data_IF_871068427371
#
_entry.id   IF_871068427371
#
_cell.length_a   1.000
_cell.length_b   1.000
_cell.length_c   1.000
_cell.angle_alpha   90.00
_cell.angle_beta   90.00
_cell.angle_gamma   90.00
#
_symmetry.space_group_name_H-M   'P 1'
#
loop_
_entity.id
_entity.type
_entity.pdbx_description
1 polymer ?
#
# COMPACT_ATOMS: atom_id res chain seq x y z
N UNK A 1 6.54 17.09 -25.89
CA UNK A 1 6.40 15.93 -25.54
C UNK A 1 6.34 16.56 -23.93
N UNK A 2 5.66 16.15 -22.85
CA UNK A 2 5.35 16.15 -21.23
C UNK A 2 6.16 15.21 -20.26
N UNK A 3 6.91 15.25 -19.45
CA UNK A 3 7.30 14.53 -18.61
C UNK A 3 6.73 14.73 -17.41
N UNK A 4 6.42 13.92 -16.68
CA UNK A 4 6.11 13.97 -15.01
C UNK A 4 6.24 12.91 -14.50
N UNK A 5 7.89 12.70 -13.82
CA UNK A 5 8.98 11.77 -13.29
C UNK A 5 8.57 10.70 -14.67
N UNK A 6 8.07 9.12 -14.41
CA UNK A 6 7.65 8.66 -14.91
C UNK A 6 6.50 7.82 -16.29
N UNK A 7 5.46 9.49 -15.88
CA UNK A 7 4.35 9.65 -16.85
C UNK A 7 4.93 10.30 -18.47
N UNK A 8 4.52 10.38 -18.97
CA UNK A 8 4.73 10.86 -20.42
C UNK A 8 3.46 10.47 -21.11
N UNK A 9 3.49 12.55 -21.96
CA UNK A 9 2.49 12.47 -22.89
C UNK A 9 3.24 12.98 -24.29
N UNK A 10 2.90 12.40 -24.93
CA UNK A 10 2.90 12.99 -26.64
C UNK A 10 2.14 13.18 -27.63
N UNK A 11 2.12 14.66 -28.01
CA UNK A 11 1.18 15.48 -28.83
C UNK A 11 1.70 14.95 -30.07
N UNK A 12 0.82 14.03 -30.98
CA UNK A 12 1.10 13.99 -32.35
C UNK A 12 0.08 14.57 -33.39
N UNK A 13 0.56 14.97 -34.78
CA UNK A 13 -0.82 15.66 -35.30
C UNK A 13 -1.89 14.58 -36.49
N UNK A 14 -1.48 13.71 -36.08
CA UNK A 14 -2.19 12.51 -36.90
C UNK A 14 -1.95 11.01 -36.18
N UNK A 15 -2.80 9.87 -36.23
CA UNK A 15 -2.56 8.45 -35.64
C UNK A 15 -1.02 7.78 -36.07
N UNK A 16 -0.88 7.93 -37.61
CA UNK A 16 0.05 7.26 -38.08
C UNK A 16 1.85 8.17 -37.36
N UNK A 17 2.43 8.99 -37.31
CA UNK A 17 2.85 9.79 -36.39
C UNK A 17 2.55 9.79 -34.79
N UNK A 18 1.82 9.38 -34.01
CA UNK A 18 1.79 8.66 -32.81
C UNK A 18 2.42 7.40 -32.18
N UNK A 19 1.90 6.56 -33.41
CA UNK A 19 2.20 5.44 -33.73
C UNK A 19 4.01 5.10 -33.97
N UNK A 20 4.17 6.01 -34.88
CA UNK A 20 5.72 6.18 -34.75
C UNK A 20 6.63 6.63 -33.71
N UNK A 21 5.61 7.88 -32.99
CA UNK A 21 6.54 8.16 -31.88
C UNK A 21 6.41 7.04 -30.49
N UNK A 22 5.44 6.80 -30.46
CA UNK A 22 5.14 5.18 -29.57
C UNK A 22 6.50 3.82 -30.15
N UNK A 23 6.54 3.58 -31.04
CA UNK A 23 7.53 2.75 -31.52
C UNK A 23 9.05 2.91 -31.26
N UNK A 24 9.03 4.44 -31.56
CA UNK A 24 10.72 4.98 -31.12
C UNK A 24 10.76 4.68 -29.87
N UNK A 25 9.66 4.99 -29.03
CA UNK A 25 10.18 5.24 -27.52
C UNK A 25 9.95 3.68 -27.01
N UNK A 26 9.40 2.71 -27.29
CA UNK A 26 9.56 1.61 -27.33
C UNK A 26 11.03 0.90 -27.55
N UNK A 27 11.47 1.36 -28.75
CA UNK A 27 13.17 1.10 -28.50
C UNK A 27 14.15 1.58 -28.53
N UNK A 28 13.61 2.55 -27.78
CA UNK A 28 14.47 3.41 -27.11
C UNK A 28 14.85 3.04 -25.28
N UNK A 29 13.36 2.70 -24.83
CA UNK A 29 13.62 2.31 -23.47
C UNK A 29 14.24 1.13 -23.74
N UNK A 30 13.84 0.13 -24.43
CA UNK A 30 14.24 -1.24 -24.29
C UNK A 30 16.15 -1.13 -24.26
N UNK A 31 17.06 -0.49 -24.66
CA UNK A 31 18.29 -0.35 -24.41
C UNK A 31 18.63 -0.03 -23.02
N UNK A 32 17.37 0.19 -22.15
CA UNK A 32 17.58 0.18 -20.69
C UNK A 32 17.14 -0.92 -20.16
N UNK A 33 17.07 -1.69 -20.71
CA UNK A 33 16.10 -3.12 -19.97
C UNK A 33 14.51 -2.39 -19.18
N UNK A 34 13.87 -1.04 -19.88
CA UNK A 34 12.70 -1.44 -19.37
C UNK A 34 11.89 -1.75 -20.56
N UNK A 35 10.46 -2.03 -20.04
CA UNK A 35 9.37 -2.11 -21.34
C UNK A 35 8.42 -1.33 -20.79
N UNK A 36 7.33 -1.18 -21.81
CA UNK A 36 6.11 -0.23 -21.31
C UNK A 36 5.28 -1.07 -21.02
N UNK A 37 4.15 -0.42 -20.34
CA UNK A 37 3.07 -1.32 -19.78
C UNK A 37 1.77 -1.39 -20.77
N UNK A 38 1.84 -1.96 -21.76
CA UNK A 38 0.79 -2.41 -22.70
C UNK A 38 -0.42 -2.25 -21.85
N UNK A 39 -0.92 -2.17 -20.85
CA UNK A 39 -2.52 -2.03 -20.92
C UNK A 39 -2.53 -0.36 -20.14
N UNK A 40 -1.63 0.48 -19.60
CA UNK A 40 -1.41 1.57 -19.64
C UNK A 40 -0.94 2.60 -20.72
N UNK A 41 -0.54 2.23 -21.25
CA UNK A 41 -0.41 2.59 -23.21
C UNK A 41 -1.22 3.05 -23.85
N UNK A 42 -1.76 4.04 -24.11
CA UNK A 42 -3.02 4.51 -24.92
C UNK A 42 -3.10 5.31 -26.08
N UNK A 43 -3.30 5.32 -27.26
CA UNK A 43 -3.21 6.37 -27.89
C UNK A 43 -4.76 7.39 -28.10
N UNK A 44 -4.61 8.71 -27.56
CA UNK A 44 -6.26 9.17 -27.41
C UNK A 44 -6.16 10.27 -28.48
N UNK A 45 -7.04 10.55 -28.65
CA UNK A 45 -7.57 11.50 -29.39
C UNK A 45 -8.32 12.87 -28.61
N UNK A 46 -7.21 13.81 -28.84
CA UNK A 46 -7.52 14.97 -27.89
C UNK A 46 -9.16 15.59 -27.91
N UNK A 47 -10.14 15.00 -28.90
CA UNK A 47 -11.45 15.64 -29.34
C UNK A 47 -12.23 15.21 -28.14
N UNK A 48 -11.61 13.19 -27.69
CA UNK A 48 -12.52 12.52 -27.11
C UNK A 48 -12.17 12.48 -25.53
N UNK A 49 -10.81 12.80 -25.41
CA UNK A 49 -10.66 13.37 -24.00
C UNK A 49 -11.34 14.25 -23.34
N UNK A 50 -12.31 13.88 -22.60
CA UNK A 50 -12.93 14.83 -21.87
C UNK A 50 -12.84 14.65 -20.71
N UNK A 51 -11.97 15.26 -19.82
CA UNK A 51 -11.57 14.50 -18.25
C UNK A 51 -12.39 13.97 -17.49
N UNK A 52 -11.87 12.90 -17.21
CA UNK A 52 -13.18 11.31 -16.65
C UNK A 52 -14.18 12.37 -15.49
N UNK A 53 -15.56 12.28 -16.23
CA UNK A 53 -16.37 13.00 -14.98
C UNK A 53 -16.83 12.06 -13.72
N UNK A 54 -16.40 10.81 -13.54
CA UNK A 54 -16.20 9.93 -12.29
C UNK A 54 -16.00 10.59 -11.35
N UNK A 55 -14.83 11.10 -10.59
CA UNK A 55 -14.73 11.59 -10.21
C UNK A 55 -15.38 12.58 -9.04
N UNK A 56 -15.62 13.48 -9.90
CA UNK A 56 -17.28 14.57 -9.53
C UNK A 56 -18.48 13.76 -9.11
N UNK A 57 -18.74 12.79 -10.16
CA UNK A 57 -19.79 11.59 -9.72
C UNK A 57 -19.57 10.80 -8.22
N UNK A 58 -18.70 9.92 -7.86
CA UNK A 58 -18.17 9.51 -6.73
C UNK A 58 -18.17 10.34 -5.56
N UNK A 59 -17.74 11.74 -5.48
CA UNK A 59 -17.48 12.77 -4.53
C UNK A 59 -18.95 13.40 -3.97
N UNK A 60 -20.02 13.76 -5.25
CA UNK A 60 -21.14 14.18 -5.14
C UNK A 60 -21.88 13.21 -4.28
N UNK A 61 -21.69 11.78 -4.94
CA UNK A 61 -22.50 10.71 -4.18
C UNK A 61 -22.48 10.79 -2.77
N UNK A 62 -20.82 10.57 -2.36
CA UNK A 62 -20.46 10.66 -1.26
C UNK A 62 -21.40 11.55 0.17
N UNK A 63 -21.01 13.22 -0.64
CA UNK A 63 -21.51 14.29 -0.02
C UNK A 63 -22.89 13.78 0.62
N UNK A 64 -23.50 13.23 -0.04
CA UNK A 64 -25.14 12.52 0.10
C UNK A 64 -25.42 12.08 1.99
N UNK A 65 -24.07 11.43 2.60
CA UNK A 65 -23.38 10.43 3.21
C UNK A 65 -22.93 11.60 4.35
N UNK A 66 -22.78 12.21 4.64
CA UNK A 66 -21.70 13.47 5.46
C UNK A 66 -22.23 13.86 6.85
N UNK A 67 -24.03 13.58 6.57
CA UNK A 67 -24.85 13.95 7.72
C UNK A 67 -25.09 13.03 8.59
N UNK A 68 -24.15 11.63 8.43
CA UNK A 68 -24.64 10.68 9.80
C UNK A 68 -25.13 9.46 9.27
N UNK A 69 -25.02 8.77 9.79
CA UNK A 69 -26.09 7.91 9.74
C UNK A 69 -27.68 7.99 10.55
N UNK A 70 -28.31 8.48 9.58
CA UNK A 70 -29.91 8.67 9.68
C UNK A 70 -30.37 7.46 9.63
N UNK A 71 -30.71 6.69 11.03
CA UNK A 71 -31.74 5.58 10.94
C UNK A 71 -32.68 5.43 10.06
N UNK A 72 -32.34 5.79 8.98
CA UNK A 72 -33.61 5.53 7.52
C UNK A 72 -32.75 4.15 6.85
N UNK A 73 -33.31 3.37 6.72
CA UNK A 73 -32.95 1.97 6.33
C UNK A 73 -32.50 1.99 4.69
N UNK A 74 -33.44 3.07 3.91
CA UNK A 74 -33.41 3.23 2.77
C UNK A 74 -31.79 3.93 2.65
N UNK A 75 -31.85 5.26 3.58
CA UNK A 75 -29.85 5.55 2.78
C UNK A 75 -29.23 4.65 3.23
N UNK A 76 -29.20 3.81 3.81
CA UNK A 76 -27.97 2.61 4.21
C UNK A 76 -27.90 1.68 2.87
N UNK A 77 -29.51 1.33 2.60
CA UNK A 77 -29.22 0.33 1.32
C UNK A 77 -28.59 1.15 -0.29
N UNK A 78 -29.09 2.90 -0.13
CA UNK A 78 -28.32 3.72 -1.04
C UNK A 78 -27.40 3.33 -1.23
N UNK A 79 -26.49 3.59 -0.11
CA UNK A 79 -24.67 3.45 0.32
C UNK A 79 -24.63 2.58 -0.17
N UNK A 80 -24.95 1.12 0.26
CA UNK A 80 -24.79 -0.27 -0.42
C UNK A 80 -24.48 -0.21 -1.75
N UNK A 81 -25.52 -0.10 -2.24
CA UNK A 81 -25.64 0.60 -4.03
C UNK A 81 -24.34 1.45 -4.57
N UNK A 82 -24.14 2.42 -3.52
CA UNK A 82 -23.11 3.36 -4.11
C UNK A 82 -22.01 2.29 -4.44
N UNK A 83 -21.94 1.56 -2.93
CA UNK A 83 -20.13 1.37 -2.86
C UNK A 83 -19.90 -0.21 -3.88
N UNK A 84 -21.10 -0.86 -4.33
CA UNK A 84 -20.89 -1.44 -5.30
C UNK A 84 -21.08 -0.72 -6.78
N UNK A 85 -21.21 0.32 -7.04
CA UNK A 85 -20.97 1.20 -8.09
C UNK A 85 -19.85 1.69 -8.34
N UNK A 86 -18.73 1.52 -6.94
CA UNK A 86 -17.94 2.06 -6.92
C UNK A 86 -16.82 0.98 -7.47
N UNK A 87 -16.67 -0.29 -6.89
CA UNK A 87 -16.70 -1.46 -7.53
C UNK A 87 -16.57 -1.96 -8.93
N UNK A 88 -18.15 -1.84 -9.45
CA UNK A 88 -18.21 -1.92 -10.72
C UNK A 88 -17.37 -1.38 -11.76
N UNK A 89 -17.31 0.11 -11.02
CA UNK A 89 -16.94 1.24 -12.10
C UNK A 89 -15.14 1.17 -11.89
N UNK A 90 -14.89 0.59 -11.09
CA UNK A 90 -13.73 0.06 -10.92
C UNK A 90 -12.77 -1.27 -11.45
N UNK A 91 -13.47 -1.73 -11.74
CA UNK A 91 -13.63 -3.18 -12.54
C UNK A 91 -13.79 -3.36 -13.92
N UNK A 92 -14.49 -2.26 -14.41
CA UNK A 92 -15.30 -1.88 -15.76
C UNK A 92 -13.92 -1.14 -16.91
N UNK A 93 -13.39 -0.39 -15.46
CA UNK A 93 -12.46 0.26 -16.03
C UNK A 93 -10.81 -0.26 -15.83
N UNK A 94 -10.87 -1.75 -15.24
CA UNK A 94 -9.38 -1.91 -14.74
C UNK A 94 -8.90 -1.13 -13.96
N UNK A 95 -9.16 0.26 -13.29
CA UNK A 95 -8.63 0.99 -12.64
C UNK A 95 -9.31 0.55 -10.90
N UNK A 96 -7.77 0.91 -10.30
CA UNK A 96 -8.14 0.55 -8.93
C UNK A 96 -7.90 1.91 -8.34
N UNK A 97 -7.34 3.08 -8.65
CA UNK A 97 -7.42 4.25 -9.09
C UNK A 97 -8.98 4.73 -8.68
N UNK A 98 -10.30 4.15 -8.66
CA UNK A 98 -11.24 4.65 -8.65
C UNK A 98 -11.58 4.63 -6.89
N UNK A 99 -11.19 3.01 -6.84
CA UNK A 99 -11.47 2.36 -5.19
C UNK A 99 -10.75 3.22 -4.34
N UNK A 100 -9.15 3.95 -4.72
CA UNK A 100 -8.28 4.67 -3.88
C UNK A 100 -8.98 5.78 -3.85
N UNK A 101 -9.81 6.26 -4.85
CA UNK A 101 -10.39 7.62 -4.49
C UNK A 101 -11.55 8.22 -4.04
N UNK A 102 -12.18 6.73 -3.98
CA UNK A 102 -13.46 6.70 -2.89
C UNK A 102 -13.25 6.45 -1.82
N UNK A 103 -12.17 5.70 -1.21
CA UNK A 103 -11.45 5.52 -0.16
C UNK A 103 -11.04 6.86 0.45
N UNK A 104 -10.11 7.61 -0.34
CA UNK A 104 -9.70 9.06 0.14
C UNK A 104 -10.86 9.85 0.80
N UNK A 105 -12.61 10.34 -0.09
CA UNK A 105 -13.16 10.83 -0.43
C UNK A 105 -13.89 10.55 1.27
N UNK A 106 -14.36 9.20 1.65
CA UNK A 106 -14.59 8.29 2.68
C UNK A 106 -14.04 9.02 3.73
N UNK A 107 -12.86 9.11 3.63
CA UNK A 107 -12.39 9.16 4.73
C UNK A 107 -11.81 11.41 5.24
N UNK A 108 -11.71 11.68 3.86
CA UNK A 108 -11.81 13.08 4.36
C UNK A 108 -13.25 13.86 4.55
N UNK A 109 -14.37 12.81 4.27
CA UNK A 109 -15.93 13.31 4.91
C UNK A 109 -16.14 12.36 5.92
N UNK A 110 -14.58 11.79 6.94
CA UNK A 110 -15.18 11.43 7.80
C UNK A 110 -16.37 10.13 7.97
N UNK A 111 -16.91 9.30 6.81
CA UNK A 111 -18.27 8.30 6.61
C UNK A 111 -17.99 7.23 7.75
N UNK A 112 -16.76 7.32 7.68
CA UNK A 112 -16.42 5.70 9.03
C UNK A 112 -17.57 5.85 9.89
N UNK A 113 -17.42 6.96 10.62
CA UNK A 113 -17.98 6.88 11.83
C UNK A 113 -19.42 6.93 12.00
N UNK A 114 -20.02 6.87 10.41
CA UNK A 114 -21.93 6.48 10.79
C UNK A 114 -21.90 4.98 10.08
N UNK A 115 -21.32 4.51 9.50
CA UNK A 115 -21.45 3.72 8.03
C UNK A 115 -20.07 2.33 8.28
N UNK A 116 -19.44 2.74 9.50
CA UNK A 116 -18.09 1.36 9.19
C UNK A 116 -19.24 0.15 9.13
N UNK A 117 -20.07 -0.70 9.64
CA UNK A 117 -20.65 -1.97 9.73
C UNK A 117 -21.01 -2.14 8.02
N UNK A 118 -21.49 -1.27 7.67
CA UNK A 118 -21.14 -1.01 5.90
C UNK A 118 -19.62 -1.38 5.30
N UNK A 119 -19.30 -0.45 5.41
CA UNK A 119 -17.18 0.02 4.81
C UNK A 119 -16.68 -1.45 5.37
N UNK A 120 -16.77 -1.90 6.73
CA UNK A 120 -16.17 -3.17 6.85
C UNK A 120 -15.76 -4.12 5.91
N UNK A 121 -17.42 -4.82 5.77
CA UNK A 121 -17.26 -4.97 3.98
C UNK A 121 -16.90 -5.01 2.93
N UNK A 122 -17.37 -4.07 2.87
CA UNK A 122 -16.50 -3.24 1.78
C UNK A 122 -15.13 -3.62 1.06
N UNK A 123 -14.36 -3.18 2.11
CA UNK A 123 -13.25 -3.01 2.28
C UNK A 123 -12.10 -4.48 2.56
N UNK A 124 -12.85 -5.23 2.63
CA UNK A 124 -12.98 -6.85 2.80
C UNK A 124 -12.86 -7.39 1.08
N UNK A 125 -13.84 -6.76 0.50
CA UNK A 125 -14.23 -7.52 -1.15
C UNK A 125 -12.72 -6.11 -1.97
N UNK A 126 -12.86 -4.93 -1.30
CA UNK A 126 -11.32 -4.35 -1.93
C UNK A 126 -10.13 -5.20 -2.07
N UNK A 127 -10.17 -5.13 -0.34
CA UNK A 127 -8.51 -6.17 -0.62
C UNK A 127 -8.18 -7.44 -1.14
N UNK A 128 -9.36 -8.16 -1.82
CA UNK A 128 -9.71 -9.44 -2.26
C UNK A 128 -9.71 -9.19 -3.85
N UNK A 129 -10.33 -8.13 -4.43
CA UNK A 129 -10.64 -7.98 -5.72
C UNK A 129 -9.95 -6.38 -6.13
N UNK A 130 -9.40 -5.79 -5.84
CA UNK A 130 -8.20 -5.07 -6.05
C UNK A 130 -6.66 -5.13 -4.64
N UNK A 131 -6.08 -5.58 -5.10
CA UNK A 131 -4.49 -5.94 -4.74
C UNK A 131 -3.91 -4.44 -4.17
N UNK A 132 -3.86 -3.60 -5.32
CA UNK A 132 -2.94 -2.71 -5.36
C UNK A 132 -3.72 -1.59 -3.81
N UNK A 133 -4.84 -1.88 -4.12
CA UNK A 133 -5.58 -0.68 -2.33
C UNK A 133 -4.83 -1.49 -1.19
N UNK A 134 -4.05 -1.94 -1.19
CA UNK A 134 -3.65 -2.76 0.61
C UNK A 134 -3.23 -1.81 0.79
N UNK A 135 -2.34 -0.70 0.89
CA UNK A 135 -2.20 0.13 1.58
C UNK A 135 -2.95 1.11 1.65
N UNK A 136 -3.91 1.35 1.07
CA UNK A 136 -5.36 1.91 1.70
C UNK A 136 -6.07 0.93 3.06
N UNK A 137 -6.26 0.02 2.65
CA UNK A 137 -7.62 -1.26 3.62
C UNK A 137 -6.64 -1.36 4.13
N UNK A 138 -5.33 -1.39 4.59
CA UNK A 138 -4.55 -1.59 5.51
C UNK A 138 -4.55 -0.56 7.14
N UNK A 139 -4.39 1.07 6.38
CA UNK A 139 -3.79 2.12 7.35
C UNK A 139 -5.65 2.26 7.93
N UNK A 140 -6.47 2.05 6.74
CA UNK A 140 -8.21 2.58 7.22
C UNK A 140 -8.58 1.37 8.70
N UNK A 141 -8.29 -0.14 8.24
CA UNK A 141 -8.17 -0.97 9.15
C UNK A 141 -7.30 -0.30 10.67
N UNK A 142 -6.42 -0.28 10.55
CA UNK A 142 -5.29 0.19 11.56
C UNK A 142 -5.32 1.04 12.30
N UNK A 143 -5.84 2.35 11.48
CA UNK A 143 -6.35 3.51 12.43
C UNK A 143 -7.34 3.09 13.29
N UNK A 144 -8.68 2.30 12.45
CA UNK A 144 -9.92 1.98 13.05
C UNK A 144 -9.82 1.20 14.39
N UNK A 145 -8.56 0.25 14.31
CA UNK A 145 -8.43 -0.43 15.18
C UNK A 145 -7.78 -0.45 16.14
N UNK A 146 -7.44 1.06 16.54
CA UNK A 146 -6.39 1.92 17.36
C UNK A 146 -7.27 2.68 18.42
N UNK A 147 -8.71 3.74 17.03
CA UNK A 147 -9.66 4.30 17.73
C UNK A 147 -10.60 3.47 18.63
N UNK A 148 -11.27 2.57 18.03
CA UNK A 148 -12.10 1.58 18.19
C UNK A 148 -11.79 0.14 17.51
N UNK A 149 -12.88 -0.71 17.28
CA UNK A 149 -12.81 -1.83 17.32
C UNK A 149 -13.34 -2.39 16.03
N UNK A 150 -12.23 -3.23 15.27
CA UNK A 150 -12.74 -4.04 14.09
C UNK A 150 -12.68 -5.77 14.24
N UNK A 151 -13.22 -6.34 13.33
CA UNK A 151 -13.51 -7.80 13.57
C UNK A 151 -11.70 -8.32 13.17
N UNK A 152 -10.92 -8.54 13.99
CA UNK A 152 -9.73 -9.04 13.89
C UNK A 152 -9.47 -9.83 13.46
N UNK A 153 -10.43 -11.23 13.84
CA UNK A 153 -10.19 -12.68 12.85
C UNK A 153 -11.53 -12.82 11.85
N UNK A 154 -11.48 -11.76 11.24
CA UNK A 154 -12.24 -11.57 10.04
C UNK A 154 -10.62 -10.95 9.37
N UNK A 155 -10.34 -9.81 9.42
CA UNK A 155 -8.95 -9.34 9.09
C UNK A 155 -7.54 -10.35 9.04
N UNK A 156 -7.56 -10.88 9.85
CA UNK A 156 -6.62 -12.34 10.02
C UNK A 156 -6.81 -13.17 8.75
N UNK A 157 -8.28 -13.72 8.70
CA UNK A 157 -8.50 -14.68 7.73
C UNK A 157 -8.41 -14.23 6.47
N UNK A 158 -8.85 -12.67 6.02
CA UNK A 158 -8.41 -11.87 5.09
C UNK A 158 -7.19 -11.91 4.58
N UNK A 159 -6.00 -11.30 5.74
CA UNK A 159 -4.56 -11.46 5.33
C UNK A 159 -3.90 -12.29 4.58
N UNK A 160 -4.58 -13.87 5.74
CA UNK A 160 -3.88 -14.93 5.08
C UNK A 160 -4.29 -15.71 3.65
N UNK A 161 -5.63 -15.32 3.02
CA UNK A 161 -6.06 -15.57 2.29
C UNK A 161 -5.21 -14.34 1.35
N UNK A 162 -4.58 -13.61 1.15
CA UNK A 162 -4.37 -12.53 0.26
C UNK A 162 -2.71 -13.11 0.16
N UNK A 163 -2.21 -13.22 1.14
CA UNK A 163 -0.95 -14.39 1.23
C UNK A 163 -0.72 -15.32 0.31
N UNK A 164 -1.92 -16.11 0.63
CA UNK A 164 -2.12 -16.95 -0.47
C UNK A 164 -2.22 -17.44 -1.79
N UNK A 165 -2.89 -16.11 -2.08
CA UNK A 165 -3.49 -15.46 -3.71
C UNK A 165 -2.27 -15.27 -4.20
N UNK A 166 -1.72 -14.36 -3.60
CA UNK A 166 -0.58 -13.12 -4.01
C UNK A 166 0.99 -13.42 -3.70
N UNK A 167 1.24 -14.45 -3.20
CA UNK A 167 2.45 -14.82 -2.67
C UNK A 167 3.15 -15.22 -3.57
N UNK A 168 2.86 -15.86 -4.74
CA UNK A 168 3.42 -16.42 -5.97
C UNK A 168 3.78 -15.78 -7.18
N UNK A 169 2.91 -14.63 -7.11
CA UNK A 169 3.27 -13.16 -8.38
C UNK A 169 4.24 -12.27 -8.10
N UNK A 170 5.08 -12.02 -7.08
CA UNK A 170 6.05 -10.66 -6.95
C UNK A 170 4.87 -9.62 -6.58
N UNK A 171 3.88 -9.43 -5.80
CA UNK A 171 3.28 -8.71 -5.30
C UNK A 171 3.74 -8.38 -3.71
N UNK A 172 4.86 -7.96 -3.52
CA UNK A 172 5.51 -7.70 -2.23
C UNK A 172 5.00 -6.62 -1.85
N UNK A 173 4.43 -5.76 -2.70
CA UNK A 173 3.72 -4.10 -1.57
C UNK A 173 2.31 -4.92 -1.42
N UNK A 174 2.01 -6.00 -1.49
CA UNK A 174 0.56 -5.70 -0.84
C UNK A 174 0.70 -6.69 -0.08
N UNK A 175 1.61 -7.69 -0.16
CA UNK A 175 2.01 -8.66 0.85
C UNK A 175 2.93 -7.99 2.34
N UNK A 176 3.46 -7.01 1.92
CA UNK A 176 3.80 -6.32 3.13
C UNK A 176 2.73 -5.73 4.03
N UNK A 177 2.17 -4.51 3.19
CA UNK A 177 0.78 -3.94 3.87
C UNK A 177 0.08 -4.96 4.37
N UNK A 178 -0.40 -6.47 4.08
CA UNK A 178 -1.26 -7.77 4.70
C UNK A 178 -0.55 -7.65 5.60
N UNK A 179 0.99 -7.95 6.01
CA UNK A 179 1.65 -8.45 6.97
C UNK A 179 1.38 -7.36 8.11
N UNK A 180 1.79 -6.39 7.79
CA UNK A 180 1.89 -5.13 8.59
C UNK A 180 0.55 -4.80 9.36
N UNK A 181 -0.94 -5.07 8.56
CA UNK A 181 -1.89 -5.04 8.90
C UNK A 181 -2.10 -6.03 9.96
N UNK A 182 -1.53 -7.31 10.24
CA UNK A 182 -1.56 -8.74 11.15
C UNK A 182 -0.78 -8.21 12.20
N UNK A 183 0.27 -7.51 11.99
CA UNK A 183 0.77 -7.07 13.57
C UNK A 183 0.04 -5.94 13.63
N UNK A 184 -0.37 -5.33 13.37
CA UNK A 184 -1.43 -3.70 14.07
C UNK A 184 -2.27 -4.48 14.77
N UNK A 185 -3.23 -5.85 14.13
CA UNK A 185 -3.88 -6.28 14.81
C UNK A 185 -3.65 -7.17 15.83
N UNK A 186 -2.37 -7.21 16.34
CA UNK A 186 -1.66 -8.56 16.91
C UNK A 186 -2.57 -9.74 16.33
N UNK A 187 -2.59 -10.57 15.77
CA UNK A 187 -2.48 -11.69 15.95
C UNK A 187 -1.54 -12.44 14.23
N UNK A 188 -1.40 -13.29 15.05
CA UNK A 188 -0.18 -14.37 14.24
C UNK A 188 -0.42 -15.02 12.91
N UNK A 189 0.68 -14.76 12.36
CA UNK A 189 1.00 -15.27 10.96
C UNK A 189 0.83 -17.02 11.13
N UNK A 190 0.21 -18.02 10.31
CA UNK A 190 -0.19 -18.99 10.28
C UNK A 190 1.75 -19.48 9.67
N UNK A 191 1.83 -20.53 10.12
CA UNK A 191 3.24 -21.80 10.04
C UNK A 191 3.46 -21.68 8.43
N UNK A 192 2.20 -22.02 7.72
CA UNK A 192 1.84 -22.32 6.29
C UNK A 192 2.66 -20.92 5.57
N UNK A 193 2.29 -19.90 5.54
CA UNK A 193 2.10 -18.40 5.45
C UNK A 193 3.13 -17.72 5.66
N UNK A 194 3.58 -18.25 6.90
CA UNK A 194 5.45 -17.49 6.80
C UNK A 194 6.24 -18.17 6.32
N UNK A 195 6.13 -19.49 5.89
CA UNK A 195 6.86 -20.30 4.68
C UNK A 195 6.58 -20.16 3.57
N UNK A 196 5.50 -19.57 3.42
CA UNK A 196 5.38 -19.48 1.63
C UNK A 196 5.97 -18.16 1.59
N UNK A 197 5.40 -17.25 2.46
CA UNK A 197 6.31 -15.55 2.61
C UNK A 197 7.64 -15.75 2.05
N UNK A 198 8.62 -16.62 2.87
CA UNK A 198 10.12 -16.69 3.19
C UNK A 198 10.72 -17.67 1.76
N UNK A 199 9.64 -18.20 1.11
CA UNK A 199 10.02 -19.12 -0.09
C UNK A 199 9.73 -18.16 -1.46
N UNK A 200 8.59 -17.60 -1.04
CA UNK A 200 8.15 -16.73 -2.42
C UNK A 200 8.31 -15.39 -2.61
N UNK A 201 8.73 -14.54 -1.64
CA UNK A 201 8.18 -13.71 -1.51
C UNK A 201 9.84 -12.69 -1.31
N UNK A 202 10.12 -11.09 -1.63
CA UNK A 202 11.42 -10.46 -1.39
C UNK A 202 11.39 -10.39 0.10
N UNK A 203 12.60 -9.57 0.21
CA UNK A 203 13.21 -9.16 1.71
C UNK A 203 12.57 -8.72 2.63
N UNK A 204 11.76 -7.68 1.68
CA UNK A 204 10.67 -6.85 2.92
C UNK A 204 9.69 -7.30 3.59
N UNK A 205 8.67 -8.13 2.85
CA UNK A 205 7.97 -9.09 3.00
C UNK A 205 8.13 -10.21 4.44
N UNK A 206 9.44 -10.78 4.27
CA UNK A 206 10.08 -11.65 5.01
C UNK A 206 10.79 -11.12 6.19
N UNK A 207 11.09 -10.06 6.34
CA UNK A 207 11.42 -9.16 7.44
C UNK A 207 9.92 -8.80 8.25
N UNK A 208 8.83 -8.04 7.63
CA UNK A 208 7.49 -7.64 8.61
C UNK A 208 6.98 -9.42 9.10
N UNK A 209 7.08 -10.23 7.96
CA UNK A 209 6.91 -11.79 9.10
C UNK A 209 7.55 -12.15 10.18
N UNK A 210 8.80 -11.76 10.15
CA UNK A 210 9.92 -11.87 11.32
C UNK A 210 9.26 -10.95 12.52
N UNK A 211 8.86 -9.69 12.19
CA UNK A 211 8.56 -9.12 13.09
C UNK A 211 6.78 -9.65 13.76
N UNK A 212 6.10 -10.10 12.76
CA UNK A 212 4.86 -10.57 13.35
C UNK A 212 5.17 -11.61 14.24
N UNK A 213 6.06 -12.86 13.66
CA UNK A 213 6.54 -13.39 14.66
C UNK A 213 6.84 -13.26 16.02
N UNK A 214 7.80 -12.02 16.16
CA UNK A 214 8.89 -11.72 17.23
C UNK A 214 7.46 -11.32 18.30
N UNK A 215 6.35 -10.37 17.64
CA UNK A 215 5.79 -9.54 18.27
C UNK A 215 4.58 -10.56 18.73
N UNK A 216 4.30 -10.80 17.94
CA UNK A 216 2.85 -12.02 18.45
C UNK A 216 3.01 -13.31 19.09
N UNK A 217 4.20 -13.62 19.01
CA UNK A 217 4.86 -14.81 19.77
C UNK A 217 4.16 -16.29 19.58
N UNK A 218 3.55 -17.04 17.95
CA UNK A 218 2.95 -17.72 17.85
C UNK A 218 3.66 -19.16 18.26
N UNK A 219 2.68 -20.45 18.60
CA UNK A 219 3.35 -21.36 19.28
C UNK A 219 4.32 -22.40 18.41
N UNK A 220 4.86 -21.81 17.27
CA UNK A 220 5.65 -22.28 16.40
C UNK A 220 7.03 -21.61 15.94
N UNK A 221 8.04 -21.85 15.53
CA UNK A 221 9.05 -21.25 15.40
C UNK A 221 9.44 -20.63 14.39
N UNK A 222 10.34 -19.88 14.08
CA UNK A 222 10.81 -19.36 12.83
C UNK A 222 10.91 -20.91 11.77
N UNK A 223 11.14 -20.42 11.01
CA UNK A 223 11.17 -21.72 9.96
C UNK A 223 12.64 -21.38 9.18
N UNK A 224 13.72 -21.89 10.22
CA UNK A 224 15.03 -21.56 9.63
C UNK A 224 15.29 -22.17 8.61
N UNK A 225 15.30 -23.09 8.29
CA UNK A 225 15.38 -23.75 7.04
C UNK A 225 15.42 -23.19 6.02
N UNK A 226 14.20 -22.82 5.60
CA UNK A 226 14.07 -22.13 4.67
C UNK A 226 13.80 -20.78 4.64
N UNK A 227 14.34 -19.99 5.77
CA UNK A 227 15.06 -18.66 5.80
C UNK A 227 16.22 -18.70 5.63
N UNK A 228 17.15 -19.81 6.41
CA UNK A 228 18.55 -20.16 5.53
C UNK A 228 18.51 -20.58 3.96
N UNK A 229 17.93 -20.73 3.39
CA UNK A 229 17.73 -21.57 2.13
C UNK A 229 17.94 -20.13 1.08
N UNK A 230 16.69 -19.34 2.05
CA UNK A 230 16.47 -17.73 0.95
C UNK A 230 17.79 -17.30 1.21
N UNK A 231 18.28 -17.06 2.71
CA UNK A 231 19.52 -15.93 2.25
C UNK A 231 20.91 -16.83 1.89
N UNK A 232 21.18 -17.87 1.32
CA UNK A 232 22.14 -18.51 0.83
C UNK A 232 23.70 -18.89 1.55
N UNK A 233 24.44 -19.20 1.07
CA UNK A 233 26.21 -19.25 1.18
C UNK A 233 26.59 -17.53 1.52
N UNK A 234 26.05 -16.97 0.94
CA UNK A 234 26.40 -15.05 1.02
C UNK A 234 25.24 -14.36 1.09
N UNK A 235 24.73 -14.06 2.05
CA UNK A 235 23.60 -13.53 2.63
C UNK A 235 23.79 -12.09 2.66
N UNK A 236 24.79 -11.72 3.05
CA UNK A 236 24.96 -9.70 2.47
C UNK A 236 25.67 -9.47 1.47
N UNK A 237 25.72 -10.24 0.24
CA UNK A 237 25.83 -9.96 -1.23
C UNK A 237 24.89 -10.25 -2.20
N UNK A 238 23.98 -11.65 -2.26
CA UNK A 238 23.25 -11.47 -2.09
C UNK A 238 21.67 -10.65 -2.51
N UNK A 239 20.55 -11.18 -3.32
CA UNK A 239 19.32 -9.84 -3.29
C UNK A 239 19.23 -9.71 -1.62
N UNK A 240 18.98 -11.06 -0.80
CA UNK A 240 18.18 -10.87 0.36
C UNK A 240 19.17 -9.97 1.60
N UNK A 241 20.26 -9.82 0.98
CA UNK A 241 20.98 -8.34 1.91
C UNK A 241 20.69 -7.82 3.14
N UNK A 242 18.95 -6.92 2.94
CA UNK A 242 18.67 -6.18 3.66
C UNK A 242 17.85 -7.23 4.75
N UNK A 243 17.50 -8.43 4.49
CA UNK A 243 17.02 -9.35 5.58
C UNK A 243 17.53 -9.97 6.07
N UNK A 244 19.30 -10.49 5.38
CA UNK A 244 20.34 -10.80 6.43
C UNK A 244 20.71 -10.07 7.66
N UNK A 245 20.54 -8.40 6.97
CA UNK A 245 21.59 -7.80 8.20
C UNK A 245 20.44 -7.13 8.67
N UNK A 246 18.95 -7.07 8.77
CA UNK A 246 18.48 -6.41 9.70
C UNK A 246 17.77 -7.90 10.49
N UNK A 247 17.49 -9.02 9.76
CA UNK A 247 17.42 -9.91 10.82
C UNK A 247 18.22 -10.57 11.58
N UNK A 248 19.56 -10.16 11.69
CA UNK A 248 21.14 -10.19 12.23
C UNK A 248 20.56 -9.33 13.30
N UNK A 249 20.39 -7.99 13.28
CA UNK A 249 20.38 -7.23 13.93
C UNK A 249 19.12 -7.13 14.98
N UNK A 250 17.82 -7.46 14.02
CA UNK A 250 16.91 -7.09 15.11
C UNK A 250 15.93 -8.10 15.61
N UNK A 251 16.61 -9.31 14.65
CA UNK A 251 15.31 -10.41 14.98
C UNK A 251 16.41 -11.67 15.53
N UNK A 252 17.83 -11.78 15.83
CA UNK A 252 19.05 -12.32 16.66
C UNK A 252 18.70 -13.46 15.61
N UNK A 253 19.00 -13.81 14.62
CA UNK A 253 19.14 -14.39 13.66
C UNK A 253 20.66 -15.40 13.74
N UNK A 254 21.58 -14.32 13.93
CA UNK A 254 23.29 -14.78 14.14
C UNK A 254 23.40 -15.28 13.26
N UNK A 255 23.38 -14.62 12.04
CA UNK A 255 24.19 -15.10 11.01
C UNK A 255 25.42 -14.93 10.80
N UNK A 256 25.82 -13.76 11.81
CA UNK A 256 27.35 -13.44 12.08
C UNK A 256 27.87 -14.55 12.58
N UNK A 257 28.32 -15.48 12.31
CA UNK A 257 29.87 -16.39 12.58
C UNK A 257 30.55 -16.44 11.47
N UNK A 258 30.37 -15.91 9.86
CA UNK A 258 31.25 -16.67 9.11
C UNK A 258 30.94 -15.66 7.87
N UNK A 259 29.80 -14.58 7.78
CA UNK A 259 29.84 -13.48 6.44
C UNK A 259 30.83 -12.13 6.88
N UNK A 260 31.21 -11.86 8.36
CA UNK A 260 31.54 -10.89 8.11
C UNK A 260 32.89 -10.19 7.21
N UNK A 261 33.10 -11.46 6.06
CA UNK A 261 34.40 -11.22 5.10
C UNK A 261 33.68 -10.26 3.99
N UNK A 262 31.87 -9.67 4.18
CA UNK A 262 31.21 -8.55 3.47
C UNK A 262 32.42 -7.49 3.24
N UNK A 263 31.76 -7.05 2.17
CA UNK A 263 32.90 -5.76 1.48
C UNK A 263 32.76 -4.97 2.83
N UNK A 264 33.58 -3.54 2.63
CA UNK A 264 33.94 -2.57 3.53
C UNK A 264 32.60 -1.69 4.48
N UNK A 265 31.68 -1.70 2.88
CA UNK A 265 30.27 -0.65 3.38
C UNK A 265 29.39 -1.70 4.17
N UNK A 266 29.29 -2.55 4.31
CA UNK A 266 28.36 -3.80 5.54
C UNK A 266 28.66 -3.21 6.78
N UNK A 267 30.12 -3.67 6.93
CA UNK A 267 31.29 -3.37 8.17
C UNK A 267 31.02 -1.50 8.61
N UNK A 268 30.73 -0.45 7.65
CA UNK A 268 30.33 0.92 8.09
C UNK A 268 28.98 0.79 8.76
N UNK A 269 28.07 -0.13 7.55
CA UNK A 269 26.50 0.05 8.11
C UNK A 269 26.08 -0.34 10.17
N UNK A 270 26.97 -1.60 10.07
CA UNK A 270 27.18 -1.90 11.19
C UNK A 270 27.93 -0.96 12.19
N UNK A 271 28.94 -0.64 11.78
CA UNK A 271 29.45 0.81 13.01
C UNK A 271 28.80 1.94 13.62
N UNK A 272 27.69 2.33 12.14
CA UNK A 272 26.98 3.41 12.46
C UNK A 272 25.69 3.28 13.04
N UNK A 273 25.55 1.83 13.74
CA UNK A 273 24.32 1.50 13.55
C UNK A 273 23.19 2.07 12.71
N UNK A 274 23.20 2.11 11.54
CA UNK A 274 22.30 2.20 10.49
C UNK A 274 21.41 1.02 10.30
N UNK A 275 19.89 1.69 11.08
CA UNK A 275 18.74 0.56 10.43
C UNK A 275 18.00 1.08 9.49
N UNK A 276 17.72 -0.12 8.12
CA UNK A 276 16.23 0.13 7.67
C UNK A 276 14.93 -0.52 7.69
N UNK A 277 15.03 -0.66 8.79
CA UNK A 277 13.61 -1.21 9.02
C UNK A 277 13.47 -0.90 10.63
N UNK A 278 12.58 0.08 10.46
CA UNK A 278 11.22 0.54 11.71
C UNK A 278 9.95 -0.37 12.74
N UNK A 279 10.72 -1.20 13.52
CA UNK A 279 9.55 -1.94 14.62
C UNK A 279 8.84 -1.08 15.35
N UNK A 280 8.74 -0.05 15.54
CA UNK A 280 8.11 1.08 16.52
C UNK A 280 6.86 2.14 15.53
N UNK A 281 7.21 1.87 13.91
CA UNK A 281 6.96 2.80 13.67
C UNK A 281 5.45 2.63 13.84
N UNK A 282 4.87 4.14 13.19
CA UNK A 282 3.27 4.03 13.80
C UNK A 282 2.77 4.78 12.43
N UNK A 283 1.31 4.93 12.46
CA UNK A 283 0.54 5.51 11.10
C UNK A 283 0.87 6.65 11.49
N UNK A 284 1.03 7.78 10.42
CA UNK A 284 1.60 9.20 11.00
C UNK A 284 0.49 10.26 11.18
N UNK A 285 -0.74 9.68 10.76
CA UNK A 285 -2.15 10.02 11.31
C UNK A 285 -2.20 10.74 12.31
N UNK A 286 -1.36 9.45 13.50
CA UNK A 286 -1.42 9.82 15.10
C UNK A 286 -0.07 10.57 15.75
N UNK A 287 0.82 11.19 14.11
CA UNK A 287 2.23 11.72 14.75
C UNK A 287 1.58 13.00 15.43
N UNK A 288 2.05 14.22 16.72
CA UNK A 288 1.52 15.08 17.09
C UNK A 288 0.32 15.26 17.87
N UNK A 289 -0.80 14.23 17.36
CA UNK A 289 -1.68 14.24 18.23
C UNK A 289 -2.09 13.32 19.50
N UNK A 290 -2.33 14.45 20.09
CA UNK A 290 -2.84 14.74 21.94
C UNK A 290 -3.39 12.79 21.96
N UNK A 291 -4.32 12.81 22.05
CA UNK A 291 -4.50 11.22 21.97
C UNK A 291 -4.97 10.33 20.32
N UNK A 292 -5.41 9.21 20.29
CA UNK A 292 -5.39 8.31 19.17
C UNK A 292 -6.90 8.82 18.62
N UNK A 293 -8.35 8.85 19.50
CA UNK A 293 -9.32 9.26 19.07
C UNK A 293 -9.42 10.88 18.47
N UNK A 294 -8.99 11.60 18.68
CA UNK A 294 -8.66 12.78 17.99
C UNK A 294 -7.93 12.74 15.82
N UNK A 295 -7.25 11.66 15.85
CA UNK A 295 -7.35 11.57 14.59
C UNK A 295 -8.12 11.06 13.58
N UNK A 296 -8.94 11.97 13.27
CA UNK A 296 -10.11 12.19 12.55
C UNK A 296 -10.21 11.10 11.39
N UNK A 297 -9.10 11.51 10.52
CA UNK A 297 -8.49 10.40 9.24
C UNK A 297 -7.93 9.33 9.30
N UNK A 298 -8.06 8.50 8.64
CA UNK A 298 -7.26 7.53 8.80
C UNK A 298 -6.04 7.20 7.73
N UNK A 299 -6.18 8.03 6.66
CA UNK A 299 -5.32 8.49 5.37
C UNK A 299 -4.22 9.18 5.54
N UNK A 300 -3.17 9.53 5.60
CA UNK A 300 -2.06 10.45 5.35
C UNK A 300 -3.05 11.68 4.31
N UNK A 301 -3.38 13.37 4.83
CA UNK A 301 -3.38 14.24 3.95
C UNK A 301 -2.04 13.83 2.57
N UNK A 302 -2.38 14.11 1.10
CA UNK A 302 -1.16 14.04 0.25
C UNK A 302 -0.31 15.53 0.84
N UNK A 303 0.75 15.31 1.39
CA UNK A 303 1.50 16.07 2.03
C UNK A 303 2.71 14.94 0.44
N UNK A 304 2.15 15.54 -0.37
CA UNK A 304 3.34 15.12 -1.32
C UNK A 304 4.36 16.19 -0.97
N UNK A 305 5.75 15.36 -1.31
CA UNK A 305 6.73 15.98 -0.73
C UNK A 305 7.41 17.02 -1.75
N UNK A 306 5.90 17.32 -1.99
CA UNK A 306 6.22 18.58 -3.32
C UNK A 306 5.49 19.81 -3.62
N UNK A 307 4.59 19.57 -2.14
CA UNK A 307 3.83 20.78 -2.19
C UNK A 307 4.41 22.00 -0.97
N UNK A 308 5.14 21.53 -0.03
CA UNK A 308 6.00 22.07 0.90
C UNK A 308 6.59 23.81 -0.17
N UNK A 309 5.72 24.19 -0.46
CA UNK A 309 5.81 26.06 -0.50
C UNK A 309 4.67 26.48 -1.37
N UNK A 310 3.57 26.63 -0.16
CA UNK A 310 3.02 27.84 -0.43
C UNK A 310 2.22 27.94 0.97
N UNK A 311 2.72 28.29 1.94
CA UNK A 311 2.61 28.66 3.00
C UNK A 311 2.25 30.19 2.55
N UNK A 312 1.19 30.92 2.67
CA UNK A 312 0.92 32.09 1.80
C UNK A 312 1.57 32.78 3.76
N UNK A 313 3.06 33.67 4.07
CA UNK A 313 2.80 34.63 4.78
C UNK A 313 1.93 35.64 4.73
N UNK A 314 0.58 35.53 5.61
CA UNK A 314 0.11 36.54 5.90
C UNK A 314 0.79 37.83 6.55
N UNK A 315 0.78 38.86 5.45
CA UNK A 315 2.14 40.00 5.81
C UNK A 315 0.06 40.87 6.04
N UNK A 316 0.41 40.96 7.61
CA UNK A 316 0.21 41.74 8.20
C UNK A 316 0.28 43.64 7.84
N UNK A 317 -0.36 44.06 6.97
CA UNK A 317 -0.40 45.49 6.51
C UNK A 317 -1.59 45.88 6.57
N UNK A 318 -1.59 46.43 7.99
CA UNK A 318 -2.90 47.54 8.49
C UNK A 318 -2.95 48.56 6.91
N UNK A 319 -4.36 48.65 6.99
CA UNK A 319 -5.09 50.18 6.44
C UNK A 319 -6.28 50.32 6.86
#
# INVERSE_FOLDING_TARGET
>A
MLRLVDDIYIGSDNLDDANAHLSAIRDAIRAFELDINESKTVILNSSDDLEPYWPVEIRREIERYEDGAQKNGQKRSDFIHFLNEVLRQASARKDEGVVKFALRKIDEMQIWNGYWDLLEPFLVRVSINFPHCWDYVSRVVAWRNTIESVDVDLWSRVIHRAIKQNGGSGHDSEISWALWLLKEIKKPLASDAFDLVLTRCGPFPSLIALDVHESTKPSYKVPKETLLAKLGDQPMLGANWLLAYEGDRQFGLKIKSKNLQGSAFHKQLYEDYTSFYDKEAKLFVFDGVDSPENAKCAIESEISSYDDHNEDEDENEDF
#
